data_IF_650483273652
#
_entry.id   IF_650483273652
#
_cell.length_a   1.000
_cell.length_b   1.000
_cell.length_c   1.000
_cell.angle_alpha   90.00
_cell.angle_beta   90.00
_cell.angle_gamma   90.00
#
_symmetry.space_group_name_H-M   'P 1'
#
loop_
_entity.id
_entity.type
_entity.pdbx_description
1 polymer ?
#
# COMPACT_ATOMS: atom_id res chain seq x y z
N UNK A 1 -3.13 -12.33 11.27
CA UNK A 1 -3.57 -11.09 10.30
C UNK A 1 -3.28 -10.22 11.05
N UNK A 2 -3.20 -9.64 12.38
CA UNK A 2 -2.83 -8.64 13.87
C UNK A 2 -1.80 -7.71 13.48
N UNK A 3 -0.15 -8.44 12.90
CA UNK A 3 0.87 -7.88 12.84
C UNK A 3 0.92 -6.78 11.52
N UNK A 4 0.32 -8.18 10.05
CA UNK A 4 0.48 -7.52 8.59
C UNK A 4 -0.93 -5.86 8.48
N UNK A 5 -1.66 -5.94 9.74
CA UNK A 5 -2.84 -4.75 9.66
C UNK A 5 -1.28 -3.41 10.03
N UNK A 6 -1.08 -3.92 10.89
CA UNK A 6 0.14 -3.12 12.27
C UNK A 6 0.87 -2.18 11.50
N UNK A 7 1.53 -3.06 10.25
CA UNK A 7 2.32 -2.93 9.37
C UNK A 7 2.02 -2.05 8.53
N UNK A 8 0.87 -2.45 8.08
CA UNK A 8 0.13 -1.79 6.64
C UNK A 8 -0.28 -0.94 7.14
N UNK A 9 -1.18 -0.51 8.58
CA UNK A 9 -1.21 1.26 8.83
C UNK A 9 0.09 1.99 8.95
N UNK A 10 1.14 1.74 9.22
CA UNK A 10 2.55 2.50 9.18
C UNK A 10 2.81 2.70 7.97
N UNK A 11 3.01 1.71 6.66
CA UNK A 11 3.41 2.11 5.70
C UNK A 11 2.53 3.05 5.11
N UNK A 12 1.11 2.92 5.08
CA UNK A 12 0.17 4.23 4.69
C UNK A 12 0.42 5.20 5.42
N UNK A 13 0.60 5.45 6.17
CA UNK A 13 0.47 6.78 7.34
C UNK A 13 1.47 7.41 7.32
N UNK A 14 2.79 6.49 7.15
CA UNK A 14 4.58 7.55 7.56
C UNK A 14 4.71 8.33 6.22
N UNK A 15 4.37 8.17 4.82
CA UNK A 15 4.61 9.11 4.18
C UNK A 15 3.50 10.15 3.84
N UNK A 16 2.63 10.14 3.98
CA UNK A 16 1.53 11.22 4.55
C UNK A 16 2.04 12.51 5.78
N UNK A 17 2.38 11.55 6.44
CA UNK A 17 2.73 12.40 8.10
C UNK A 17 3.89 13.17 7.40
N UNK A 18 5.20 12.27 6.98
CA UNK A 18 6.12 13.12 6.61
C UNK A 18 5.96 14.43 5.40
N UNK A 19 4.72 13.82 4.41
CA UNK A 19 4.36 15.18 3.26
C UNK A 19 3.65 16.31 4.32
N UNK A 20 2.82 15.88 5.36
CA UNK A 20 2.09 17.25 5.85
C UNK A 20 3.20 18.20 6.83
N UNK A 21 4.88 17.72 6.74
CA UNK A 21 5.75 17.85 6.94
C UNK A 21 6.01 19.50 6.07
N UNK A 22 6.00 18.64 4.81
CA UNK A 22 6.24 19.46 4.03
C UNK A 22 5.56 20.81 3.60
N UNK A 23 4.67 21.22 4.45
CA UNK A 23 4.03 22.17 4.13
C UNK A 23 4.99 23.35 5.03
N UNK A 24 5.39 23.14 5.81
CA UNK A 24 6.51 24.31 6.45
C UNK A 24 8.00 24.39 6.15
N UNK A 25 8.51 23.37 5.60
CA UNK A 25 9.69 23.00 4.98
C UNK A 25 9.42 21.61 3.54
N UNK A 26 9.99 22.31 2.04
CA UNK A 26 9.56 21.91 1.24
C UNK A 26 10.67 20.51 1.13
N UNK A 27 11.87 20.25 1.34
CA UNK A 27 12.52 19.00 2.01
C UNK A 27 12.16 18.23 2.19
N UNK A 28 11.10 17.82 3.30
CA UNK A 28 10.14 16.98 3.63
C UNK A 28 9.58 16.21 2.25
N UNK A 29 9.28 16.89 1.19
CA UNK A 29 8.71 16.77 0.38
C UNK A 29 9.56 15.27 -0.28
N UNK A 30 10.72 16.20 -0.18
CA UNK A 30 11.68 14.57 -0.72
C UNK A 30 11.80 13.45 0.34
N UNK A 31 11.93 13.61 1.55
CA UNK A 31 11.87 12.32 2.59
C UNK A 31 10.48 12.28 2.10
N UNK A 32 9.60 12.33 2.00
CA UNK A 32 8.08 11.81 1.96
C UNK A 32 7.89 10.97 0.60
N UNK A 33 8.88 11.40 -0.67
CA UNK A 33 8.63 10.86 -1.91
C UNK A 33 9.42 9.64 -1.45
N UNK A 34 10.95 9.49 -0.86
CA UNK A 34 11.75 8.22 -0.57
C UNK A 34 10.87 7.12 0.56
N UNK A 35 10.48 7.90 1.63
CA UNK A 35 9.17 7.21 2.54
C UNK A 35 8.36 6.33 1.50
N UNK A 36 8.16 6.86 0.55
CA UNK A 36 6.72 6.28 0.01
C UNK A 36 7.01 5.37 -0.92
N UNK A 37 8.27 5.15 -1.70
CA UNK A 37 9.42 3.87 -2.17
C UNK A 37 9.59 2.98 -1.44
N UNK A 38 9.93 3.21 0.01
CA UNK A 38 10.39 2.50 0.78
C UNK A 38 9.04 1.56 1.60
N UNK A 39 8.35 2.69 1.87
CA UNK A 39 6.68 1.80 2.40
C UNK A 39 5.77 0.73 1.10
N UNK A 40 6.01 1.85 0.14
CA UNK A 40 5.29 0.82 -1.22
C UNK A 40 6.03 -0.56 -1.79
N UNK A 41 7.27 -0.78 -1.49
CA UNK A 41 7.83 -2.22 -1.67
C UNK A 41 8.15 -3.16 -0.43
N UNK A 42 7.50 -2.52 1.10
CA UNK A 42 6.92 -2.44 2.06
C UNK A 42 5.89 -3.33 2.01
N UNK A 43 4.66 -2.93 1.25
CA UNK A 43 3.53 -2.87 0.57
C UNK A 43 3.35 -3.73 -0.13
N UNK A 44 4.04 -4.89 -1.20
CA UNK A 44 4.22 -5.19 -2.03
C UNK A 44 4.58 -6.41 -1.19
N UNK A 45 6.00 -6.19 -0.25
CA UNK A 45 5.99 -7.56 0.75
C UNK A 45 4.50 -8.43 1.78
N UNK A 46 3.63 -7.53 2.43
CA UNK A 46 2.53 -7.46 2.72
C UNK A 46 1.55 -8.22 1.86
N UNK A 47 1.71 -7.77 0.67
CA UNK A 47 0.23 -8.39 0.05
C UNK A 47 1.27 -9.99 -0.48
N UNK A 48 2.03 -10.13 -1.11
CA UNK A 48 2.52 -11.24 -0.67
C UNK A 48 2.36 -12.50 0.74
N UNK A 49 2.78 -11.75 1.21
CA UNK A 49 2.26 -12.81 2.77
C UNK A 49 0.41 -12.96 3.05
N UNK A 50 0.08 -11.87 2.87
CA UNK A 50 -1.53 -11.87 2.88
C UNK A 50 -2.17 -13.04 1.57
N UNK A 51 -1.78 -12.80 0.07
CA UNK A 51 -1.73 -14.24 -0.54
C UNK A 51 -1.80 -15.31 -0.08
N UNK A 52 -0.23 -16.05 0.41
CA UNK A 52 -0.33 -16.85 0.99
C UNK A 52 -1.10 -17.20 2.10
N UNK A 53 -1.53 -16.54 3.05
CA UNK A 53 -2.39 -17.12 4.25
C UNK A 53 -3.84 -16.88 3.95
N UNK A 54 -4.26 -16.24 2.33
CA UNK A 54 -5.53 -16.19 2.49
C UNK A 54 -5.61 -16.14 0.60
N UNK A 55 -5.28 -17.34 0.17
CA UNK A 55 -5.04 -17.42 -1.46
C UNK A 55 -6.45 -17.34 -2.41
N UNK A 56 -7.92 -17.26 -1.35
CA UNK A 56 -8.47 -17.63 -1.99
C UNK A 56 -9.71 -15.87 -2.47
N UNK A 57 -8.78 -15.18 -1.84
CA UNK A 57 -9.48 -13.67 -1.74
C UNK A 57 -9.06 -12.87 -2.98
N UNK A 58 -9.99 -12.66 -4.09
CA UNK A 58 -10.05 -12.08 -5.54
C UNK A 58 -9.45 -11.10 -5.28
N UNK A 59 -9.56 -9.92 -4.41
CA UNK A 59 -8.91 -8.63 -3.98
C UNK A 59 -8.01 -8.76 -3.84
N UNK A 60 -7.09 -9.53 -3.46
CA UNK A 60 -5.66 -9.64 -3.47
C UNK A 60 -4.97 -9.83 -4.76
N UNK A 61 -5.50 -10.82 -5.62
CA UNK A 61 -5.33 -10.95 -6.66
C UNK A 61 -5.33 -9.52 -7.50
N UNK A 62 -6.47 -8.83 -7.53
CA UNK A 62 -6.80 -7.54 -8.29
C UNK A 62 -5.29 -6.53 -7.81
N UNK A 63 -5.21 -6.22 -6.54
CA UNK A 63 -4.45 -5.35 -6.05
C UNK A 63 -2.84 -5.95 -6.79
N UNK A 64 -2.65 -7.08 -6.77
CA UNK A 64 -1.59 -7.80 -7.26
C UNK A 64 -1.03 -7.18 -8.72
N UNK A 65 -2.46 -7.65 -9.82
CA UNK A 65 -2.69 -7.17 -11.27
C UNK A 65 -2.30 -6.05 -11.34
N UNK A 66 -2.86 -5.07 -10.54
CA UNK A 66 -2.97 -3.52 -10.67
C UNK A 66 -1.52 -2.76 -10.44
N UNK A 67 -0.94 -3.68 -9.09
CA UNK A 67 0.25 -3.30 -9.32
C UNK A 67 1.45 -3.31 -9.79
N UNK A 68 1.15 -4.97 -10.52
CA UNK A 68 2.10 -5.19 -11.86
C UNK A 68 1.87 -4.37 -12.79
N UNK A 69 0.54 -3.75 -13.39
CA UNK A 69 0.26 -2.92 -14.42
C UNK A 69 0.48 -1.70 -13.78
N UNK A 70 0.98 -0.99 -12.47
CA UNK A 70 1.07 0.15 -12.53
C UNK A 70 3.01 0.39 -12.61
N UNK A 71 3.71 -0.65 -12.89
CA UNK A 71 5.03 -0.40 -13.25
C UNK A 71 5.17 -0.36 -14.81
N UNK A 72 4.34 -1.29 -15.35
CA UNK A 72 4.49 -1.21 -16.95
C UNK A 72 3.85 -0.09 -16.77
N UNK A 73 3.06 0.23 -17.11
CA UNK A 73 2.44 2.09 -17.48
C UNK A 73 3.53 3.27 -17.00
N UNK A 74 4.12 3.08 -15.51
CA UNK A 74 5.78 3.85 -15.81
C UNK A 74 6.18 3.56 -16.74
N UNK A 75 7.10 2.19 -17.08
CA UNK A 75 7.93 2.22 -18.10
C UNK A 75 7.17 2.87 -19.71
N UNK A 76 6.08 2.55 -19.53
CA UNK A 76 5.64 3.11 -21.58
C UNK A 76 5.24 4.99 -21.57
N UNK A 77 5.18 5.00 -20.18
CA UNK A 77 4.67 6.36 -19.69
C UNK A 77 4.82 7.24 -18.65
N UNK A 78 6.73 7.10 -19.30
CA UNK A 78 7.33 7.87 -18.21
C UNK A 78 7.21 9.42 -17.78
N UNK A 79 6.70 10.57 -18.97
CA UNK A 79 6.15 11.30 -18.80
C UNK A 79 4.81 11.90 -18.36
N UNK A 80 3.78 11.16 -17.70
CA UNK A 80 2.87 10.83 -16.96
C UNK A 80 2.53 11.27 -16.03
N UNK A 81 2.56 12.40 -15.33
CA UNK A 81 2.74 12.37 -14.38
C UNK A 81 1.54 12.00 -13.34
N UNK A 82 0.00 11.80 -13.81
CA UNK A 82 -1.11 11.28 -13.76
C UNK A 82 -0.92 9.78 -12.74
N UNK A 83 0.07 9.08 -13.21
CA UNK A 83 0.39 7.83 -12.83
C UNK A 83 1.25 7.95 -11.23
N UNK A 84 1.96 9.07 -11.35
CA UNK A 84 2.30 9.29 -9.97
C UNK A 84 1.02 9.27 -8.77
N UNK A 85 -0.28 9.64 -9.04
CA UNK A 85 -1.47 9.44 -8.32
C UNK A 85 -2.06 7.84 -7.71
N UNK A 86 -1.41 6.83 -8.52
CA UNK A 86 -1.52 5.45 -8.59
C UNK A 86 -1.21 4.72 -7.26
N UNK A 87 0.32 4.75 -7.12
CA UNK A 87 0.79 4.18 -5.94
C UNK A 87 0.01 4.65 -4.76
N UNK A 88 -0.32 6.07 -4.16
CA UNK A 88 -1.52 6.70 -2.61
C UNK A 88 -2.58 5.24 -3.09
N UNK A 89 -3.36 5.66 -4.45
CA UNK A 89 -4.88 4.69 -4.61
C UNK A 89 -4.25 2.95 -4.42
N UNK A 90 -3.23 2.64 -4.58
CA UNK A 90 -2.68 1.16 -4.41
C UNK A 90 -3.01 0.81 -3.06
N UNK A 91 -2.10 1.97 -2.46
CA UNK A 91 -1.57 2.02 -1.10
C UNK A 91 -3.16 2.07 -0.15
N UNK A 92 -4.03 2.89 -0.55
CA UNK A 92 -5.44 2.61 0.19
C UNK A 92 -6.28 1.97 0.04
N UNK A 93 -6.59 0.91 -0.77
CA UNK A 93 -6.99 -0.22 -1.71
C UNK A 93 -6.35 -1.54 -0.87
N UNK A 94 -5.19 -1.09 -0.84
CA UNK A 94 -4.81 -2.36 0.00
C UNK A 94 -4.86 -2.47 1.33
N UNK A 95 -4.94 -1.35 1.60
CA UNK A 95 -5.28 -1.05 3.43
C UNK A 95 -6.44 -1.64 3.63
N UNK A 96 -7.42 -1.51 2.94
CA UNK A 96 -8.89 -1.74 2.61
C UNK A 96 -8.88 -3.02 2.88
N UNK A 97 -8.45 -3.91 2.00
CA UNK A 97 -8.27 -5.47 1.64
C UNK A 97 -7.97 -5.91 3.19
N UNK A 98 -6.79 -5.15 3.53
CA UNK A 98 -6.34 -5.84 4.78
C UNK A 98 -7.01 -5.46 6.47
N UNK A 99 -7.53 -4.98 6.44
CA UNK A 99 -8.78 -4.61 7.36
C UNK A 99 -9.63 -5.25 7.21
N UNK A 100 -10.64 -5.84 6.08
CA UNK A 100 -11.57 -6.53 6.07
C UNK A 100 -10.74 -8.15 6.47
N UNK A 101 -10.01 -8.29 5.91
CA UNK A 101 -9.51 -9.33 6.41
C UNK A 101 -9.28 -9.88 7.95
N UNK A 102 -8.56 -8.72 8.14
CA UNK A 102 -7.81 -8.76 9.85
C UNK A 102 -9.65 -8.58 10.41
N UNK A 103 -10.51 -8.08 10.11
CA UNK A 103 -11.69 -8.13 11.18
C UNK A 103 -12.64 -9.27 10.70
N UNK A 104 -12.46 -10.20 9.55
CA UNK A 104 -12.86 -11.47 9.43
C UNK A 104 -12.24 -12.77 10.50
N UNK A 105 -10.89 -12.45 10.22
CA UNK A 105 -10.25 -13.43 11.28
C UNK A 105 -10.60 -13.26 13.05
N UNK A 106 -10.60 -12.00 13.32
CA UNK A 106 -11.28 -11.35 14.20
C UNK A 106 -12.22 -11.87 14.93
N UNK A 107 -13.53 -11.98 14.18
CA UNK A 107 -14.76 -12.52 14.25
C UNK A 107 -14.71 -14.40 14.24
N UNK A 108 -13.83 -14.76 13.51
CA UNK A 108 -14.08 -16.13 13.24
C UNK A 108 -12.94 -16.61 15.30
N UNK A 109 -12.55 -15.78 15.87
CA UNK A 109 -11.65 -16.41 16.95
C UNK A 109 -12.39 -15.76 18.49
N UNK A 110 -13.60 -15.43 17.71
CA UNK A 110 -14.60 -15.09 19.18
C UNK A 110 -15.55 -16.23 19.17
N UNK A 111 -15.87 -16.88 18.94
CA UNK A 111 -16.81 -17.96 18.56
C UNK A 111 -15.50 -19.18 18.06
#
# INVERSE_FOLDING_TARGET
>A
MKYIYRINIFAVTLPFAIATLGVFNQDFLIFALLSTMVTGGLQVLLAIISFYKNPKEVHLYIYSTLTILFFLLCKLYPNNEAILFLPPALAIYHFNIIRTLYKREKKKNEF
#
